data_IF_185210058141
#
_entry.id   IF_185210058141
#
_cell.length_a   1.000
_cell.length_b   1.000
_cell.length_c   1.000
_cell.angle_alpha   90.00
_cell.angle_beta   90.00
_cell.angle_gamma   90.00
#
_symmetry.space_group_name_H-M   'P 1'
#
loop_
_entity.id
_entity.type
_entity.pdbx_description
1 polymer ?
#
# COMPACT_ATOMS: atom_id res chain seq x y z
N UNK A 1 -1.67 -7.48 -20.88
CA UNK A 1 -1.41 -8.46 -20.33
C UNK A 1 -1.02 -8.88 -18.11
N UNK A 2 -2.24 -9.25 -17.82
CA UNK A 2 -1.71 -9.12 -16.60
C UNK A 2 -1.39 -10.95 -16.08
N UNK A 3 -0.51 -11.12 -15.19
CA UNK A 3 0.25 -12.84 -15.43
C UNK A 3 -0.27 -13.17 -13.96
N UNK A 4 -0.16 -14.39 -13.37
CA UNK A 4 0.14 -14.69 -12.21
C UNK A 4 1.50 -15.14 -11.86
N UNK A 5 1.89 -15.54 -10.71
CA UNK A 5 3.03 -16.54 -10.51
C UNK A 5 3.62 -17.39 -11.10
N UNK A 6 2.36 -18.06 -12.04
CA UNK A 6 2.87 -19.67 -12.50
C UNK A 6 2.87 -19.27 -14.23
N UNK A 7 2.43 -17.71 -14.49
CA UNK A 7 2.71 -17.26 -15.76
C UNK A 7 1.39 -17.48 -16.44
N UNK A 8 0.31 -17.43 -15.86
CA UNK A 8 -1.18 -17.89 -16.64
C UNK A 8 -1.63 -16.57 -16.33
N UNK A 9 -2.05 -16.37 -18.00
CA UNK A 9 -3.27 -15.18 -17.35
C UNK A 9 -4.12 -15.31 -16.56
N UNK A 10 -4.16 -13.83 -16.22
CA UNK A 10 -5.26 -13.37 -15.38
C UNK A 10 -6.19 -12.61 -16.01
N UNK A 11 -5.92 -11.62 -16.12
CA UNK A 11 -6.67 -10.15 -17.09
C UNK A 11 -6.61 -9.68 -18.14
N UNK A 12 -6.74 -9.07 -19.35
CA UNK A 12 -6.52 -8.64 -20.32
C UNK A 12 -6.67 -7.10 -19.72
N UNK A 13 -5.83 -6.09 -19.54
CA UNK A 13 -6.04 -5.02 -19.28
C UNK A 13 -5.74 -3.26 -20.30
N UNK A 14 -5.90 -2.19 -20.24
CA UNK A 14 -5.27 -1.28 -21.13
C UNK A 14 -3.72 -1.32 -20.45
N UNK A 15 -3.25 -0.89 -21.37
CA UNK A 15 -1.26 -0.61 -21.08
C UNK A 15 -1.20 0.49 -19.74
N UNK A 16 -2.08 1.27 -20.00
CA UNK A 16 -2.10 2.42 -19.06
C UNK A 16 -1.95 2.10 -17.52
N UNK A 17 -3.29 1.06 -17.72
CA UNK A 17 -4.05 0.50 -15.96
C UNK A 17 -2.62 -0.84 -15.79
N UNK A 18 -2.01 -0.69 -16.78
CA UNK A 18 -0.70 -2.17 -16.53
C UNK A 18 0.10 -1.41 -15.83
N UNK A 19 0.77 -0.01 -16.61
CA UNK A 19 1.87 0.66 -16.01
C UNK A 19 1.57 1.97 -14.66
N UNK A 20 0.17 1.45 -14.25
CA UNK A 20 0.00 1.54 -13.11
C UNK A 20 -0.13 0.81 -11.98
N UNK A 21 -0.47 -0.50 -12.22
CA UNK A 21 -0.45 -1.43 -11.00
C UNK A 21 0.48 -2.06 -10.68
N UNK A 22 1.79 -1.62 -11.74
CA UNK A 22 3.19 -2.47 -11.75
C UNK A 22 3.61 -1.69 -10.92
N UNK A 23 3.74 -0.22 -10.77
CA UNK A 23 4.30 0.76 -9.28
C UNK A 23 3.28 0.76 -8.33
N UNK A 24 2.30 0.46 -8.44
CA UNK A 24 1.72 0.93 -7.00
C UNK A 24 1.53 -0.62 -6.19
N UNK A 25 1.58 -1.60 -7.24
CA UNK A 25 1.56 -3.07 -6.60
C UNK A 25 0.52 -3.34 -6.27
N UNK A 26 -1.56 -2.48 -6.55
CA UNK A 26 -2.19 -3.41 -6.21
C UNK A 26 -3.10 -2.17 -6.93
N UNK A 27 -4.43 -2.86 -7.45
CA UNK A 27 -5.86 -2.47 -8.49
C UNK A 27 -6.69 -3.05 -8.46
N UNK A 28 -7.86 -2.36 -8.98
CA UNK A 28 -9.30 -3.25 -8.90
C UNK A 28 -9.25 -3.60 -10.64
N UNK A 29 -10.01 -4.71 -10.87
CA UNK A 29 -10.38 -4.75 -12.14
C UNK A 29 -11.70 -4.30 -12.77
N UNK A 30 -11.85 -4.49 -13.80
CA UNK A 30 -13.47 -4.13 -14.45
C UNK A 30 -13.82 -5.11 -13.77
N UNK A 31 -14.00 -6.46 -13.93
CA UNK A 31 -14.23 -7.62 -13.19
C UNK A 31 -15.17 -7.04 -11.92
N UNK A 32 -14.60 -6.40 -11.23
CA UNK A 32 -14.66 -6.22 -9.80
C UNK A 32 -13.60 -6.60 -8.59
N UNK A 33 -12.76 -7.78 -9.06
CA UNK A 33 -11.75 -8.74 -8.90
C UNK A 33 -10.49 -7.82 -8.14
N UNK A 34 -10.18 -7.63 -7.23
CA UNK A 34 -8.97 -6.68 -6.43
C UNK A 34 -7.38 -7.99 -7.63
N UNK A 35 -6.47 -7.32 -7.93
CA UNK A 35 -5.24 -7.82 -8.05
C UNK A 35 -4.20 -6.84 -7.24
N UNK A 36 -3.32 -7.81 -6.70
CA UNK A 36 -1.90 -7.63 -5.92
C UNK A 36 -0.88 -7.94 -6.36
N UNK A 37 0.00 -7.32 -5.97
CA UNK A 37 1.85 -7.88 -6.28
C UNK A 37 1.50 -9.08 -5.39
N UNK A 38 2.29 -9.94 -6.55
CA UNK A 38 2.58 -11.42 -6.32
C UNK A 38 3.96 -11.37 -6.17
N UNK A 39 5.25 -11.85 -6.99
CA UNK A 39 6.47 -11.37 -7.46
C UNK A 39 6.88 -10.53 -8.60
N UNK A 40 8.18 -10.83 -8.02
CA UNK A 40 9.40 -9.84 -9.32
C UNK A 40 9.99 -11.18 -10.44
N UNK A 41 10.66 -10.49 -11.52
CA UNK A 41 11.12 -11.94 -12.02
C UNK A 41 10.81 -12.25 -12.61
N UNK A 42 8.88 -12.05 -12.91
CA UNK A 42 8.14 -12.95 -14.37
C UNK A 42 8.53 -12.91 -15.49
N UNK A 43 9.27 -13.87 -16.27
CA UNK A 43 9.07 -14.04 -17.40
C UNK A 43 8.19 -13.30 -18.63
N UNK A 44 7.18 -13.95 -18.14
CA UNK A 44 5.80 -13.55 -19.15
C UNK A 44 4.72 -12.04 -18.51
N UNK A 45 5.67 -11.48 -17.79
CA UNK A 45 5.42 -10.44 -17.64
C UNK A 45 5.54 -9.16 -18.25
N UNK A 46 4.73 -8.28 -18.52
CA UNK A 46 5.37 -6.71 -19.28
C UNK A 46 6.67 -6.15 -18.39
N UNK A 47 7.19 -5.70 -18.88
CA UNK A 47 8.21 -5.13 -18.13
C UNK A 47 7.38 -3.25 -17.67
N UNK A 48 7.96 -3.11 -16.07
CA UNK A 48 6.78 -2.05 -15.93
C UNK A 48 7.85 -0.88 -16.28
N UNK A 49 7.48 0.62 -16.69
CA UNK A 49 8.03 1.22 -17.42
C UNK A 49 9.07 2.45 -16.25
N UNK A 50 8.56 2.33 -14.73
CA UNK A 50 8.90 3.14 -14.02
C UNK A 50 9.64 2.55 -13.14
N UNK A 51 10.27 1.21 -13.03
CA UNK A 51 10.67 0.65 -12.11
C UNK A 51 11.86 -0.65 -12.57
N UNK A 52 11.88 -0.93 -14.23
CA UNK A 52 12.13 -1.97 -15.33
C UNK A 52 11.97 -2.75 -14.49
N UNK A 53 11.09 -3.39 -13.62
CA UNK A 53 10.40 -4.67 -12.98
C UNK A 53 9.43 -5.83 -14.17
N UNK A 54 9.62 -6.73 -13.94
CA UNK A 54 8.61 -7.55 -14.52
C UNK A 54 7.43 -8.35 -13.27
N UNK A 55 6.91 -7.60 -13.12
CA UNK A 55 5.52 -8.32 -11.67
C UNK A 55 4.19 -9.18 -12.44
N UNK A 56 4.36 -10.41 -11.85
CA UNK A 56 2.98 -10.68 -11.34
C UNK A 56 2.53 -10.60 -10.57
N UNK A 57 0.78 -11.10 -10.73
CA UNK A 57 -0.06 -10.40 -9.55
C UNK A 57 -0.53 -11.18 -8.89
N UNK A 58 -1.28 -11.47 -7.88
CA UNK A 58 -2.38 -12.77 -7.77
C UNK A 58 -4.33 -11.90 -7.69
N UNK A 59 -5.40 -12.78 -7.69
CA UNK A 59 -6.23 -12.31 -7.80
C UNK A 59 -7.06 -12.69 -6.22
N UNK A 60 -7.54 -11.61 -5.83
CA UNK A 60 -7.58 -11.16 -4.60
C UNK A 60 -9.54 -11.07 -4.55
N UNK A 61 -9.67 -11.92 -3.72
CA UNK A 61 -11.26 -11.67 -2.64
C UNK A 61 -11.56 -9.89 -2.02
N UNK A 62 -12.18 -8.95 -3.40
CA UNK A 62 -12.70 -7.59 -2.92
C UNK A 62 -13.15 -7.08 -1.73
N UNK A 63 -13.52 -8.43 -1.07
CA UNK A 63 -14.52 -8.41 -0.28
C UNK A 63 -13.29 -8.52 1.52
N UNK A 64 -12.70 -9.46 1.24
CA UNK A 64 -11.50 -9.44 2.35
C UNK A 64 -9.89 -8.40 1.72
N UNK A 65 -9.78 -7.95 0.65
CA UNK A 65 -8.76 -7.44 0.02
C UNK A 65 -8.86 -6.09 -0.77
N UNK A 66 -9.71 -5.52 -0.47
CA UNK A 66 -10.76 -4.01 -1.11
C UNK A 66 -9.56 -3.36 -1.96
N UNK A 67 -8.34 -3.32 -0.94
CA UNK A 67 -7.11 -2.40 -1.72
C UNK A 67 -6.05 -3.30 -2.06
N UNK A 68 -5.63 -4.29 -1.72
CA UNK A 68 -4.64 -5.29 -2.17
C UNK A 68 -3.95 -6.21 -0.60
N UNK A 69 -3.11 -6.62 -1.09
CA UNK A 69 -2.35 -7.35 0.44
C UNK A 69 -0.82 -6.39 0.59
N UNK A 70 -0.66 -6.57 1.90
CA UNK A 70 0.70 -5.55 1.98
C UNK A 70 1.43 -6.90 2.18
N UNK A 71 2.98 -6.50 2.52
CA UNK A 71 4.09 -7.47 3.16
C UNK A 71 3.68 -8.25 3.99
N UNK A 72 2.83 -8.00 4.68
CA UNK A 72 2.25 -9.11 5.64
C UNK A 72 1.40 -10.02 5.67
N UNK A 73 0.85 -10.14 4.44
CA UNK A 73 -0.36 -11.30 4.04
C UNK A 73 -1.45 -10.46 4.63
N UNK A 74 -1.73 -9.29 4.83
CA UNK A 74 -2.68 -8.50 5.42
C UNK A 74 -3.33 -7.61 4.60
N UNK A 75 -4.54 -7.11 4.60
CA UNK A 75 -5.20 -6.00 3.53
C UNK A 75 -4.80 -4.55 3.99
N UNK A 76 -4.37 -4.16 3.15
CA UNK A 76 -3.92 -2.81 3.22
C UNK A 76 -5.06 -1.65 3.23
N UNK A 77 -4.82 -0.42 4.25
CA UNK A 77 -6.05 0.19 4.38
C UNK A 77 -5.36 1.71 4.29
N UNK A 78 -5.87 2.45 3.19
CA UNK A 78 -6.13 3.72 3.07
C UNK A 78 -6.21 4.79 4.45
N UNK A 79 -4.86 5.59 4.80
CA UNK A 79 -4.30 5.90 5.28
C UNK A 79 -4.08 5.60 6.46
N UNK A 80 -3.47 4.64 6.86
CA UNK A 80 -3.82 3.73 7.80
C UNK A 80 -2.62 2.71 7.77
N UNK A 81 -2.38 2.04 6.49
CA UNK A 81 -1.13 1.51 6.22
C UNK A 81 -0.13 2.43 6.16
N UNK A 82 1.23 1.83 6.48
CA UNK A 82 2.55 2.62 5.34
C UNK A 82 3.51 1.49 4.88
N UNK A 83 4.07 1.88 3.82
CA UNK A 83 5.14 1.15 3.63
C UNK A 83 6.69 1.79 4.05
N UNK A 84 7.57 0.74 4.60
CA UNK A 84 8.82 1.17 5.29
C UNK A 84 9.90 0.27 5.13
N UNK A 85 10.89 0.58 5.08
CA UNK A 85 12.05 -0.38 5.40
C UNK A 85 12.36 -1.17 7.10
N UNK A 86 11.78 -2.12 6.17
CA UNK A 86 12.22 -3.13 7.73
C UNK A 86 12.94 -3.37 8.02
N UNK A 87 14.13 -2.62 7.71
CA UNK A 87 15.29 -2.91 8.42
C UNK A 87 15.68 -2.18 9.57
N UNK A 88 14.66 -1.09 9.30
CA UNK A 88 14.19 0.50 10.05
C UNK A 88 13.23 0.50 11.22
N UNK A 89 12.17 -0.23 10.17
CA UNK A 89 10.85 -0.23 11.47
C UNK A 89 10.20 -1.19 10.97
N UNK A 90 10.40 -2.76 11.71
CA UNK A 90 9.75 -3.58 11.74
C UNK A 90 8.53 -3.96 10.88
N UNK A 91 7.68 -4.72 10.26
CA UNK A 91 6.38 -5.23 9.76
C UNK A 91 5.48 -5.59 10.93
N UNK A 92 4.49 -4.77 11.17
CA UNK A 92 3.85 -4.99 11.77
C UNK A 92 3.49 -3.82 13.13
N UNK A 93 4.85 -2.90 13.33
CA UNK A 93 4.66 -2.11 14.29
C UNK A 93 3.96 -0.77 13.88
N UNK A 94 3.04 -0.14 14.92
CA UNK A 94 1.97 0.56 14.92
C UNK A 94 3.27 2.04 15.04
N UNK A 95 2.27 3.51 14.18
CA UNK A 95 3.54 4.61 14.05
C UNK A 95 2.62 5.45 14.43
N UNK A 96 2.61 6.02 15.60
CA UNK A 96 2.07 7.57 16.13
C UNK A 96 2.82 9.14 15.23
N UNK A 97 1.98 9.32 14.08
CA UNK A 97 2.72 10.81 13.66
C UNK A 97 1.58 12.20 14.05
N UNK A 98 2.28 12.66 15.58
CA UNK A 98 1.78 13.44 15.47
C UNK A 98 1.47 14.75 14.89
N UNK A 99 1.63 15.28 13.62
CA UNK A 99 1.84 16.33 12.96
C UNK A 99 0.56 15.78 11.89
N UNK A 100 0.16 14.89 11.74
CA UNK A 100 -1.36 14.19 10.89
C UNK A 100 -1.89 13.82 11.61
N UNK A 101 -2.25 14.52 12.91
CA UNK A 101 -3.25 14.12 13.92
C UNK A 101 -4.31 15.73 13.36
N UNK A 102 -5.55 15.29 13.24
CA UNK A 102 -7.00 16.20 12.96
C UNK A 102 -6.62 16.62 11.07
N UNK A 103 -5.95 15.80 10.49
CA UNK A 103 -5.90 16.19 9.40
C UNK A 103 -7.77 15.32 8.70
N UNK A 104 -7.96 16.02 7.66
CA UNK A 104 -9.20 15.85 7.46
C UNK A 104 -9.70 14.83 6.36
N UNK A 105 -10.26 13.15 7.01
CA UNK A 105 -10.44 12.19 6.35
C UNK A 105 -11.15 12.67 4.63
N UNK A 106 -10.49 11.44 3.75
CA UNK A 106 -11.99 11.53 2.78
C UNK A 106 -13.01 10.78 3.67
N UNK A 107 -14.10 11.21 2.76
CA UNK A 107 -15.72 10.99 3.28
C UNK A 107 -15.88 11.47 4.88
N UNK A 108 -15.17 12.36 5.49
CA UNK A 108 -15.87 13.01 6.69
C UNK A 108 -14.95 12.36 7.77
N UNK A 109 -14.64 13.10 8.94
CA UNK A 109 -14.06 12.96 9.97
C UNK A 109 -12.75 13.53 10.01
N UNK A 110 -11.68 13.11 11.16
CA UNK A 110 -10.01 13.71 10.97
C UNK A 110 -9.37 12.13 12.01
N UNK A 111 -8.02 11.93 11.28
CA UNK A 111 -7.08 11.34 11.24
C UNK A 111 -6.65 11.36 12.27
N UNK A 112 -6.19 10.22 12.85
CA UNK A 112 -5.88 10.01 14.89
C UNK A 112 -4.42 10.18 15.06
N UNK A 113 -3.49 10.48 13.78
CA UNK A 113 -1.91 9.84 13.56
C UNK A 113 -1.55 8.65 13.66
N UNK A 114 -2.46 7.84 13.67
CA UNK A 114 -1.56 5.97 13.59
C UNK A 114 -1.81 5.71 12.45
N UNK A 115 -0.52 4.60 12.22
CA UNK A 115 -0.64 3.81 10.95
C UNK A 115 -0.01 2.76 11.68
N UNK A 116 -0.32 1.41 10.54
CA UNK A 116 0.92 0.33 10.77
C UNK A 116 1.40 0.34 9.69
N UNK A 117 2.94 -0.43 9.66
CA UNK A 117 4.12 -0.61 9.33
C UNK A 117 3.26 -1.96 8.43
N UNK A 118 2.83 -2.42 7.22
CA UNK A 118 2.27 -3.68 6.78
C UNK A 118 2.77 -3.75 4.94
N UNK A 119 3.50 -3.08 4.60
CA UNK A 119 4.24 -3.09 3.25
C UNK A 119 5.33 -2.51 3.09
N UNK A 120 6.17 -2.93 1.99
CA UNK A 120 7.05 -2.20 1.41
C UNK A 120 7.11 -1.65 0.13
N UNK A 121 8.30 -0.93 -0.21
CA UNK A 121 8.36 -0.04 -1.43
C UNK A 121 9.71 -0.33 -1.83
N UNK A 122 9.91 -0.34 -3.32
CA UNK A 122 11.53 -0.64 -3.64
C UNK A 122 12.00 0.98 -3.22
N UNK A 123 11.45 2.17 -3.22
CA UNK A 123 11.92 3.06 -2.90
C UNK A 123 11.92 4.05 -1.56
N UNK A 124 11.30 3.38 -0.78
CA UNK A 124 11.20 3.34 0.74
C UNK A 124 12.29 2.88 1.46
N UNK A 125 13.46 3.92 1.59
CA UNK A 125 14.49 3.09 2.02
C UNK A 125 14.77 3.85 3.38
N UNK A 126 15.52 3.29 4.56
CA UNK A 126 16.01 3.89 5.75
C UNK A 126 14.60 4.94 6.47
N UNK A 127 15.03 6.21 6.92
CA UNK A 127 13.63 6.91 8.04
C UNK A 127 12.75 7.17 7.10
N UNK A 128 12.80 6.84 5.14
CA UNK A 128 10.92 7.28 5.27
C UNK A 128 10.07 6.16 5.26
N UNK A 129 8.73 6.60 5.30
CA UNK A 129 7.34 6.41 4.98
C UNK A 129 6.48 6.65 3.91
N UNK A 130 5.99 5.85 3.62
CA UNK A 130 5.09 6.05 2.20
C UNK A 130 3.71 5.99 3.01
N UNK A 131 2.47 6.71 2.60
CA UNK A 131 1.08 6.27 3.24
C UNK A 131 0.67 6.16 2.07
N UNK A 132 -0.35 4.74 2.20
CA UNK A 132 -0.85 4.48 1.54
C UNK A 132 -2.01 4.90 1.30
N UNK A 133 -2.67 6.10 0.13
CA UNK A 133 -3.81 6.93 0.20
C UNK A 133 -4.60 6.21 -0.80
N UNK A 134 -4.78 4.67 -1.46
CA UNK A 134 -5.58 4.05 -2.37
C UNK A 134 -5.71 5.14 -3.14
N UNK A 135 -6.15 6.59 -3.45
CA UNK A 135 -6.69 6.83 -4.57
C UNK A 135 -5.48 8.34 -4.62
N UNK A 136 -5.48 8.73 -6.33
CA UNK A 136 -4.63 9.38 -6.77
C UNK A 136 -5.07 11.02 -6.03
N UNK A 137 -6.36 10.81 -6.32
CA UNK A 137 -6.70 12.48 -5.37
C UNK A 137 -6.49 12.50 -4.05
N UNK A 138 -6.78 11.68 -3.46
CA UNK A 138 -6.51 11.60 -2.04
C UNK A 138 -4.90 11.76 -1.83
N UNK A 139 -4.21 11.19 -2.65
CA UNK A 139 -2.57 11.74 -2.80
C UNK A 139 -2.37 13.22 -3.01
N UNK A 140 -3.32 13.85 -4.16
CA UNK A 140 -3.03 15.09 -4.07
C UNK A 140 -3.50 16.08 -3.32
N UNK A 141 -4.78 15.50 -2.35
CA UNK A 141 -4.90 16.88 -1.20
C UNK A 141 -4.18 16.20 0.06
N UNK A 142 -4.04 15.37 0.14
CA UNK A 142 -3.00 14.68 1.64
C UNK A 142 -1.81 15.79 1.41
N UNK A 143 -0.86 15.98 0.31
CA UNK A 143 -0.14 16.30 -0.60
C UNK A 143 0.03 17.81 -0.15
N UNK A 144 -1.47 18.65 -0.66
CA UNK A 144 -1.85 19.78 -0.16
C UNK A 144 -2.01 20.30 1.18
N UNK A 145 -2.00 19.64 1.88
CA UNK A 145 -2.10 19.60 3.58
C UNK A 145 -1.26 19.45 4.01
N UNK A 146 -0.58 18.63 3.77
CA UNK A 146 1.05 17.98 4.41
C UNK A 146 1.83 17.72 3.05
N UNK A 147 2.84 18.36 3.08
CA UNK A 147 3.89 18.23 1.81
C UNK A 147 4.77 17.31 2.03
N UNK A 148 5.01 16.37 1.19
CA UNK A 148 6.08 15.30 1.21
C UNK A 148 7.58 15.84 1.54
N UNK A 149 8.36 15.12 2.14
CA UNK A 149 9.82 15.28 2.27
C UNK A 149 9.67 16.61 3.42
N UNK A 150 8.90 17.18 4.12
CA UNK A 150 9.06 17.79 5.16
C UNK A 150 9.88 17.51 6.02
N UNK A 151 9.64 16.22 6.59
CA UNK A 151 10.15 15.18 7.74
C UNK A 151 8.69 14.91 8.56
N UNK A 152 8.77 14.27 9.33
CA UNK A 152 7.44 13.82 10.48
C UNK A 152 8.34 13.06 11.68
N UNK A 153 7.97 13.53 12.68
CA UNK A 153 8.36 12.79 14.11
C UNK A 153 7.39 11.56 14.59
N UNK A 154 8.21 10.31 14.00
CA UNK A 154 7.87 8.80 14.33
C UNK A 154 7.79 8.90 15.93
N UNK A 155 6.44 8.57 16.69
CA UNK A 155 6.81 7.53 17.94
C UNK A 155 5.82 6.24 17.56
N UNK A 156 7.00 5.16 17.78
CA UNK A 156 6.74 3.55 17.64
C UNK A 156 5.70 3.26 18.52
N UNK A 157 5.09 2.56 18.55
CA UNK A 157 4.38 1.35 19.41
C UNK A 157 3.50 2.58 20.50
N UNK A 158 3.25 3.19 20.23
CA UNK A 158 2.63 4.58 20.95
C UNK A 158 1.20 3.70 21.39
N UNK A 159 0.97 4.08 22.65
CA UNK A 159 -0.67 3.51 23.32
C UNK A 159 -2.11 3.83 22.42
N UNK A 160 -1.89 4.78 21.87
CA UNK A 160 -2.85 5.60 21.34
C UNK A 160 -3.34 4.15 19.94
N UNK A 161 -1.94 4.00 19.53
CA UNK A 161 -2.59 3.41 18.17
C UNK A 161 -2.40 1.70 18.48
N UNK A 162 -2.63 1.12 19.79
CA UNK A 162 -2.69 -0.07 20.13
C UNK A 162 -4.14 -1.19 19.56
N UNK A 163 -4.79 0.24 19.19
CA UNK A 163 -6.02 -0.31 18.28
C UNK A 163 -6.16 -1.19 17.08
N UNK A 164 -5.13 -0.22 16.51
CA UNK A 164 -4.69 -0.68 14.89
C UNK A 164 -3.80 -1.94 14.85
N UNK A 165 -3.07 -2.12 16.01
CA UNK A 165 -1.89 -2.81 15.86
C UNK A 165 -2.03 -4.57 16.31
N UNK A 166 -3.18 -4.96 16.60
CA UNK A 166 -3.93 -6.35 17.06
C UNK A 166 -2.83 -7.56 16.50
N UNK A 167 -2.84 -8.50 16.63
CA UNK A 167 -2.82 -9.63 15.97
C UNK A 167 -4.21 -9.89 15.40
N UNK A 168 -3.59 -10.75 13.56
CA UNK A 168 -4.85 -11.26 13.19
C UNK A 168 -5.51 -12.32 13.95
N UNK A 169 -6.76 -12.18 14.68
CA UNK A 169 -7.59 -13.48 14.58
C UNK A 169 -7.51 -14.58 13.81
N UNK A 170 -7.17 -15.81 14.29
CA UNK A 170 -7.47 -17.14 13.44
C UNK A 170 -8.72 -16.91 12.69
N UNK A 171 -8.49 -17.34 11.44
CA UNK A 171 -9.32 -17.36 10.28
C UNK A 171 -8.78 -19.29 10.10
#
# INVERSE_FOLDING_TARGET
>A
MLYDAACAPLASVPRAFHDQVCVQGSGRLASGDTVSFARRGCACADVCPRTDQKVCFERLDPRRFPYGRGATGRPITPLRTVAVDSSVIPLGTTLYVPELVGLPLPGGGRHDGCFVAEDRGIKVVGRQIDVFTGDPAVTARLNALFPSNRGVRLVLDDARCRAIGGPAGPS
#
